data_IF_334489767467
#
_entry.id   IF_334489767467
#
_cell.length_a   1.000
_cell.length_b   1.000
_cell.length_c   1.000
_cell.angle_alpha   90.00
_cell.angle_beta   90.00
_cell.angle_gamma   90.00
#
_symmetry.space_group_name_H-M   'P 1'
#
loop_
_entity.id
_entity.type
_entity.pdbx_description
1 polymer ?
#
# COMPACT_ATOMS: atom_id res chain seq x y z
N UNK A 1 -15.69 16.49 -5.15
CA UNK A 1 -16.78 16.41 -6.53
C UNK A 1 -17.68 17.01 -6.93
N UNK A 2 -18.76 16.46 -6.09
CA UNK A 2 -20.03 16.56 -6.28
C UNK A 2 -20.92 18.38 -6.05
N UNK A 3 -20.45 19.03 -5.14
CA UNK A 3 -20.33 20.34 -5.26
C UNK A 3 -19.92 21.22 -6.17
N UNK A 4 -18.52 20.82 -6.91
CA UNK A 4 -18.25 21.91 -7.90
C UNK A 4 -18.91 20.86 -8.81
N UNK A 5 -19.53 20.03 -9.60
CA UNK A 5 -20.21 19.62 -10.64
C UNK A 5 -21.67 20.10 -10.22
N UNK A 6 -22.29 20.50 -9.14
CA UNK A 6 -23.51 20.73 -9.29
C UNK A 6 -23.60 22.53 -9.13
N UNK A 7 -22.88 23.11 -8.39
CA UNK A 7 -22.86 24.72 -7.80
C UNK A 7 -21.45 25.23 -8.63
N UNK A 8 -20.47 24.32 -8.96
CA UNK A 8 -19.30 25.16 -9.70
C UNK A 8 -18.10 25.70 -8.56
N UNK A 9 -18.71 25.40 -7.12
CA UNK A 9 -17.79 25.82 -6.44
C UNK A 9 -17.70 24.54 -5.09
N UNK A 10 -16.97 24.37 -4.08
CA UNK A 10 -16.75 23.40 -2.83
C UNK A 10 -17.43 24.56 -1.84
N UNK A 11 -18.58 23.71 -1.10
CA UNK A 11 -18.99 24.35 0.03
C UNK A 11 -19.41 23.87 1.02
N UNK A 12 -18.98 22.66 1.27
CA UNK A 12 -18.83 21.90 2.33
C UNK A 12 -17.42 21.16 2.25
N UNK A 13 -17.03 21.22 3.70
CA UNK A 13 -15.78 20.12 3.76
C UNK A 13 -16.05 18.91 3.91
N UNK A 14 -16.59 17.92 2.64
CA UNK A 14 -16.30 16.49 2.22
C UNK A 14 -15.57 15.63 2.88
N UNK A 15 -14.71 15.89 3.18
CA UNK A 15 -13.34 15.29 4.03
C UNK A 15 -13.62 15.15 5.16
N UNK A 16 -13.60 16.25 6.12
CA UNK A 16 -13.83 15.89 7.27
C UNK A 16 -15.50 15.46 7.42
N UNK A 17 -16.72 15.71 6.59
CA UNK A 17 -17.94 15.32 7.21
C UNK A 17 -17.74 13.64 6.89
N UNK A 18 -17.06 13.33 6.20
CA UNK A 18 -17.00 11.98 5.76
C UNK A 18 -15.74 10.64 6.58
N UNK A 19 -14.73 11.65 6.49
CA UNK A 19 -13.51 10.73 6.85
C UNK A 19 -14.07 9.91 8.24
N UNK A 20 -14.67 10.45 9.29
CA UNK A 20 -14.52 9.14 10.39
C UNK A 20 -15.96 8.10 10.17
N UNK A 21 -16.68 8.23 9.00
CA UNK A 21 -17.30 7.30 8.92
C UNK A 21 -16.93 6.50 7.55
N UNK A 22 -15.34 6.27 7.03
CA UNK A 22 -14.27 5.76 6.64
C UNK A 22 -12.85 5.04 7.40
N UNK A 23 -12.94 5.49 8.64
CA UNK A 23 -11.96 5.26 9.44
C UNK A 23 -11.62 4.10 9.27
N UNK A 24 -12.90 3.18 9.76
CA UNK A 24 -12.40 2.03 9.49
C UNK A 24 -11.84 1.09 8.35
N UNK A 25 -12.93 1.47 7.13
CA UNK A 25 -11.82 1.35 5.76
C UNK A 25 -10.45 1.26 5.74
N UNK A 26 -10.00 2.36 6.48
CA UNK A 26 -8.31 2.73 6.28
C UNK A 26 -7.87 2.36 7.29
N UNK A 27 -8.12 1.33 7.96
CA UNK A 27 -7.22 0.33 9.07
C UNK A 27 -6.64 -0.38 8.17
N UNK A 28 -5.50 -0.90 8.65
CA UNK A 28 -4.43 -2.18 8.45
C UNK A 28 -5.48 -3.35 7.97
N UNK A 29 -5.50 -3.89 6.66
CA UNK A 29 -5.75 -5.21 6.61
C UNK A 29 -4.56 -6.52 6.58
N UNK A 30 -5.03 -7.52 6.73
CA UNK A 30 -4.14 -8.89 6.69
C UNK A 30 -4.05 -9.54 7.73
N UNK A 31 -3.31 -10.65 7.67
CA UNK A 31 -3.39 -11.33 9.29
C UNK A 31 -1.69 -11.16 9.75
N UNK A 32 -0.97 -10.08 9.41
CA UNK A 32 -0.01 -9.78 9.74
C UNK A 32 0.37 -8.72 10.17
N UNK A 33 -0.74 -7.75 10.73
CA UNK A 33 -1.09 -6.90 11.19
C UNK A 33 -0.96 -6.70 12.44
N UNK A 34 0.11 -5.93 12.81
CA UNK A 34 0.27 -5.69 14.75
C UNK A 34 1.18 -7.16 15.29
N UNK A 35 1.83 -8.10 13.81
CA UNK A 35 2.21 -9.26 14.50
C UNK A 35 3.81 -8.43 14.22
N UNK A 36 4.68 -9.77 15.25
CA UNK A 36 6.00 -9.37 15.53
C UNK A 36 6.80 -10.14 14.72
N UNK A 37 7.99 -9.47 13.76
CA UNK A 37 8.14 -10.33 12.80
C UNK A 37 9.27 -11.56 13.34
N UNK A 38 9.23 -12.24 12.69
CA UNK A 38 10.09 -13.79 13.19
C UNK A 38 11.49 -13.41 13.61
N UNK A 39 11.35 -14.24 15.14
CA UNK A 39 12.79 -13.49 15.22
C UNK A 39 14.40 -14.86 14.81
N UNK A 40 13.91 -16.02 14.30
CA UNK A 40 14.44 -16.58 13.41
C UNK A 40 13.97 -17.25 12.12
N UNK A 41 13.83 -16.12 11.26
CA UNK A 41 13.51 -16.39 9.97
C UNK A 41 14.66 -17.56 9.00
N UNK A 42 13.60 -19.05 9.04
CA UNK A 42 14.38 -20.38 8.34
C UNK A 42 13.68 -19.99 7.29
N UNK A 43 14.49 -20.54 5.99
CA UNK A 43 16.20 -20.67 5.84
C UNK A 43 16.80 -19.14 5.62
N UNK A 44 18.17 -19.39 6.13
CA UNK A 44 18.96 -18.15 5.80
C UNK A 44 18.82 -17.54 4.33
N UNK A 45 19.14 -16.43 4.09
CA UNK A 45 18.48 -15.97 2.88
C UNK A 45 20.09 -16.51 1.90
N UNK A 46 19.79 -16.69 0.85
CA UNK A 46 20.71 -16.81 -0.34
C UNK A 46 21.42 -15.67 -0.60
N UNK A 47 22.86 -15.65 -1.12
CA UNK A 47 23.71 -14.03 -1.19
C UNK A 47 22.91 -13.08 -2.08
N UNK A 48 22.90 -11.74 -1.48
CA UNK A 48 21.99 -10.94 -2.15
C UNK A 48 22.07 -10.50 -3.74
N UNK A 49 22.88 -10.98 -4.64
CA UNK A 49 23.16 -10.76 -5.65
C UNK A 49 22.22 -11.80 -6.61
N UNK A 50 21.89 -13.15 -5.56
CA UNK A 50 20.99 -13.85 -6.21
C UNK A 50 19.75 -13.87 -6.71
N UNK A 51 19.30 -12.32 -5.66
CA UNK A 51 17.68 -11.97 -6.18
C UNK A 51 17.87 -10.63 -7.05
N UNK A 52 19.25 -10.14 -7.37
CA UNK A 52 18.96 -8.88 -8.20
C UNK A 52 18.80 -9.15 -9.93
N UNK A 53 17.88 -8.68 -10.28
CA UNK A 53 17.02 -8.50 -11.48
C UNK A 53 15.97 -8.04 -11.75
N UNK A 54 15.32 -8.21 -12.80
CA UNK A 54 14.21 -7.69 -13.36
C UNK A 54 13.22 -8.58 -13.12
N UNK A 55 11.89 -8.24 -12.50
CA UNK A 55 10.74 -9.40 -12.25
C UNK A 55 9.58 -8.84 -13.40
N UNK A 56 9.25 -9.77 -14.63
CA UNK A 56 8.54 -9.27 -15.33
C UNK A 56 7.09 -9.15 -14.70
N UNK A 57 5.88 -8.62 -14.58
CA UNK A 57 4.47 -9.08 -14.37
C UNK A 57 3.53 -8.41 -15.47
N UNK A 58 2.88 -9.36 -16.14
CA UNK A 58 1.59 -8.54 -17.38
C UNK A 58 0.87 -7.02 -16.38
N UNK A 59 0.47 -6.98 -15.45
CA UNK A 59 -0.89 -6.56 -14.38
C UNK A 59 0.05 -5.06 -13.93
N UNK A 60 1.10 -5.38 -13.36
CA UNK A 60 1.74 -3.99 -12.44
C UNK A 60 3.00 -3.70 -13.21
N UNK A 61 3.40 -4.09 -14.38
CA UNK A 61 5.24 -4.06 -15.26
C UNK A 61 6.11 -4.47 -14.23
N UNK A 62 7.30 -4.42 -15.01
CA UNK A 62 8.89 -5.43 -13.93
C UNK A 62 8.77 -4.17 -12.83
N UNK A 63 9.60 -5.37 -12.17
CA UNK A 63 9.56 -5.15 -10.49
C UNK A 63 11.17 -4.87 -11.16
N UNK A 64 12.37 -3.72 -10.52
CA UNK A 64 13.87 -4.30 -10.73
C UNK A 64 14.12 -3.93 -9.21
N UNK A 65 15.05 -5.29 -8.67
CA UNK A 65 15.27 -5.45 -7.35
C UNK A 65 16.84 -5.37 -7.70
N UNK A 66 17.37 -4.38 -7.10
CA UNK A 66 19.11 -4.18 -7.52
C UNK A 66 19.88 -4.17 -5.97
N UNK A 67 20.67 -4.59 -5.54
CA UNK A 67 21.90 -4.58 -4.34
C UNK A 67 23.04 -3.24 -4.48
N UNK A 68 22.95 -2.84 -3.04
CA UNK A 68 23.63 -1.32 -3.01
C UNK A 68 25.21 -1.97 -2.63
#
# INVERSE_FOLDING_TARGET
FSDMVQFGEVREDWFALYGKAFEDMDKPVGSLVGQSRPENAAPPPEPFASYAGVYNNDYWGPATVAER
#
